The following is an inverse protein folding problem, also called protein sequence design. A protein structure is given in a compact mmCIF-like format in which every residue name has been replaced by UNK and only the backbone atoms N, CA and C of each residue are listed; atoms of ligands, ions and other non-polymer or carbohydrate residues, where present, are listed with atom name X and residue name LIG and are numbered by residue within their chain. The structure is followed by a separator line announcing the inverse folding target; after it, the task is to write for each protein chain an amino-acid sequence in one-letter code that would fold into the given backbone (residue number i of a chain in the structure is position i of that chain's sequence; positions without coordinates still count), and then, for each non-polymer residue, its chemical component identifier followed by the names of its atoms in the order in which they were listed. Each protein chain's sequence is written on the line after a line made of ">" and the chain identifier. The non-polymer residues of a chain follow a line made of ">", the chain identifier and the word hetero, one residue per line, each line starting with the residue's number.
data_IF_285110952108
#
_entry.id   IF_285110952108
#
_cell.length_a   1.000
_cell.length_b   1.000
_cell.length_c   1.000
_cell.angle_alpha   90.00
_cell.angle_beta   90.00
_cell.angle_gamma   90.00
#
_symmetry.space_group_name_H-M   'P 1'
#
loop_
_entity.id
_entity.type
_entity.pdbx_description
1 polymer ?
#
# COMPACT_ATOMS: atom_id res chain seq x y z
N UNK A 1 75.28 9.12 -23.31
CA UNK A 1 74.14 9.33 -21.53
C UNK A 1 72.26 8.90 -22.54
N UNK A 2 71.93 8.18 -21.61
CA UNK A 2 70.95 7.64 -22.61
C UNK A 2 69.31 7.95 -21.28
N UNK A 3 68.72 8.76 -21.99
CA UNK A 3 67.84 9.36 -20.98
C UNK A 3 65.99 8.51 -20.85
N UNK A 4 65.98 7.83 -20.12
CA UNK A 4 64.90 6.72 -19.95
C UNK A 4 63.43 7.78 -19.69
N UNK A 5 62.73 7.75 -20.37
CA UNK A 5 61.33 8.58 -20.29
C UNK A 5 60.59 7.07 -19.70
N UNK A 6 59.83 7.85 -18.48
CA UNK A 6 59.45 6.66 -17.43
C UNK A 6 57.81 7.54 -18.33
N UNK A 7 56.86 6.65 -19.06
CA UNK A 7 55.52 6.78 -18.85
C UNK A 7 54.98 6.28 -17.94
N UNK A 8 54.16 7.41 -16.91
CA UNK A 8 53.13 7.05 -16.39
C UNK A 8 51.80 6.64 -16.66
N UNK A 9 51.54 5.78 -16.85
CA UNK A 9 50.19 5.00 -16.89
C UNK A 9 49.38 5.95 -15.94
N UNK A 10 48.14 7.08 -15.83
CA UNK A 10 47.36 7.38 -15.13
C UNK A 10 46.02 6.23 -15.70
N UNK A 11 45.86 5.27 -14.37
CA UNK A 11 45.11 4.62 -14.91
C UNK A 11 43.81 5.44 -13.84
N UNK A 12 42.57 5.82 -15.56
CA UNK A 12 41.41 6.84 -14.77
C UNK A 12 40.11 5.74 -14.30
N UNK A 13 39.95 5.92 -13.00
CA UNK A 13 39.00 4.75 -12.17
C UNK A 13 37.60 5.30 -12.71
N UNK A 14 36.82 4.87 -13.51
CA UNK A 14 35.68 5.84 -13.38
C UNK A 14 34.60 4.70 -12.61
N UNK A 15 34.53 5.87 -11.69
CA UNK A 15 33.29 4.76 -10.57
C UNK A 15 31.84 5.30 -11.36
N UNK A 16 31.47 4.40 -11.93
CA UNK A 16 30.21 4.84 -12.52
C UNK A 16 29.32 4.29 -11.13
N UNK A 17 28.46 6.17 -10.51
CA UNK A 17 27.99 6.10 -9.75
C UNK A 17 26.34 6.01 -10.66
N UNK A 18 26.06 4.95 -11.07
CA UNK A 18 24.09 4.83 -11.13
C UNK A 18 23.53 5.34 -10.73
N UNK A 19 22.36 6.28 -11.14
CA UNK A 19 21.57 7.28 -10.61
C UNK A 19 20.79 5.84 -9.63
N UNK A 20 20.97 5.63 -8.26
CA UNK A 20 19.66 5.20 -7.42
C UNK A 20 18.46 5.93 -7.01
N UNK A 21 17.75 5.03 -8.02
CA UNK A 21 16.24 5.92 -7.44
C UNK A 21 15.97 5.84 -6.29
N UNK A 22 15.25 6.82 -5.47
CA UNK A 22 14.70 7.04 -4.74
C UNK A 22 13.42 6.17 -3.97
N UNK A 23 14.14 5.84 -2.72
CA UNK A 23 13.31 4.63 -1.88
C UNK A 23 11.73 5.02 -2.36
N UNK A 24 11.01 3.97 -2.67
CA UNK A 24 9.26 4.42 -2.65
C UNK A 24 9.14 4.86 -1.39
N UNK A 25 7.67 4.84 -1.41
CA UNK A 25 7.16 5.94 -0.18
C UNK A 25 6.80 4.53 0.65
N UNK A 26 7.05 4.34 1.70
CA UNK A 26 6.61 3.02 2.91
C UNK A 26 5.39 3.35 3.20
N UNK A 27 5.04 2.55 3.54
CA UNK A 27 2.94 1.84 3.84
C UNK A 27 3.49 2.16 5.35
N UNK A 28 4.75 1.01 5.93
CA UNK A 28 5.35 1.09 7.42
C UNK A 28 4.53 2.56 8.55
N UNK A 29 4.25 1.92 9.64
CA UNK A 29 4.12 3.16 10.40
C UNK A 29 2.62 3.71 9.60
N UNK A 30 1.75 3.71 8.66
CA UNK A 30 1.06 4.34 8.72
C UNK A 30 -0.29 4.39 8.59
N UNK A 31 -1.29 4.83 9.22
CA UNK A 31 -2.53 5.06 9.86
C UNK A 31 -4.17 5.22 8.43
N UNK A 32 -4.95 4.88 8.37
CA UNK A 32 -5.55 4.87 7.33
C UNK A 32 -7.21 4.88 7.46
N UNK A 33 -7.57 5.65 7.54
CA UNK A 33 -9.43 5.64 7.25
C UNK A 33 -10.37 5.24 5.76
N UNK A 34 -10.80 4.28 5.68
CA UNK A 34 -11.74 4.07 4.22
C UNK A 34 -12.78 4.88 4.23
N UNK A 35 -13.15 5.57 2.85
CA UNK A 35 -13.81 7.01 2.48
C UNK A 35 -14.62 6.50 1.43
N UNK A 36 -14.30 5.70 0.91
CA UNK A 36 -15.10 4.55 -0.30
C UNK A 36 -14.61 3.79 -1.00
N UNK A 37 -15.74 2.65 -1.88
CA UNK A 37 -15.17 1.52 -2.04
C UNK A 37 -15.61 2.26 -4.14
N UNK A 38 -15.16 1.62 -4.52
CA UNK A 38 -15.22 1.60 -5.78
C UNK A 38 -15.08 0.54 -6.81
N UNK A 39 -16.38 0.29 -7.02
CA UNK A 39 -16.25 -0.97 -8.07
C UNK A 39 -16.27 -0.60 -9.98
N UNK A 40 -15.50 -1.51 -10.79
CA UNK A 40 -15.71 -1.32 -11.48
C UNK A 40 -16.96 -2.04 -12.76
N UNK A 41 -18.09 -2.36 -11.76
CA UNK A 41 -18.93 -2.73 -12.37
C UNK A 41 -20.20 -1.74 -12.30
N UNK A 42 -20.66 -1.93 -13.11
CA UNK A 42 -21.58 -0.29 -13.73
C UNK A 42 -22.43 -0.58 -12.61
N UNK A 43 -23.39 -1.76 -12.20
CA UNK A 43 -23.94 -1.76 -11.20
C UNK A 43 -23.97 -1.20 -9.89
N UNK A 44 -22.87 -1.55 -9.33
CA UNK A 44 -22.27 -0.67 -8.34
C UNK A 44 -21.69 0.60 -7.80
N UNK A 45 -21.31 1.08 -8.94
CA UNK A 45 -20.19 2.14 -8.84
C UNK A 45 -19.63 2.17 -7.95
N UNK A 46 -19.54 3.87 -6.94
CA UNK A 46 -19.00 4.14 -5.71
C UNK A 46 -19.63 4.41 -4.19
N UNK A 47 -19.33 3.65 -3.73
CA UNK A 47 -20.22 3.65 -2.23
C UNK A 47 -19.48 4.18 -0.97
N UNK A 48 -20.06 5.42 -0.99
CA UNK A 48 -18.95 6.72 0.40
C UNK A 48 -19.24 5.29 1.61
N UNK A 49 -18.61 5.70 2.18
CA UNK A 49 -18.53 5.27 3.78
C UNK A 49 -18.89 6.13 4.87
N UNK A 50 -20.05 6.02 5.16
CA UNK A 50 -20.96 7.39 6.05
C UNK A 50 -20.00 7.86 7.50
N UNK A 51 -19.50 6.86 7.73
CA UNK A 51 -18.52 6.51 9.30
C UNK A 51 -17.11 5.85 8.87
N UNK A 52 -16.06 6.83 8.23
CA UNK A 52 -14.56 6.13 7.74
C UNK A 52 -13.90 5.22 9.07
N UNK A 53 -13.85 6.10 10.33
CA UNK A 53 -13.82 5.87 11.46
C UNK A 53 -13.65 4.44 12.12
N UNK A 54 -14.86 3.85 11.52
CA UNK A 54 -15.74 2.50 11.45
C UNK A 54 -14.26 1.51 10.57
N UNK A 55 -14.22 1.80 9.87
CA UNK A 55 -12.95 1.18 8.54
C UNK A 55 -11.73 1.67 8.28
N UNK A 56 -10.82 0.99 9.19
CA UNK A 56 -9.44 1.32 9.61
C UNK A 56 -8.26 0.54 9.10
N UNK A 57 -7.03 0.92 8.76
CA UNK A 57 -5.87 0.01 8.63
C UNK A 57 -4.66 0.44 9.20
N UNK A 58 -3.58 0.00 9.90
CA UNK A 58 -2.56 0.17 10.66
C UNK A 58 -1.32 -0.56 10.16
N UNK A 59 -0.52 0.58 9.22
CA UNK A 59 0.71 -0.42 8.62
C UNK A 59 1.63 -0.39 10.36
N UNK A 60 2.26 -1.83 10.32
CA UNK A 60 2.91 -2.17 11.59
C UNK A 60 4.64 -1.94 10.54
N UNK A 61 5.36 -2.04 11.16
CA UNK A 61 6.98 -1.79 10.96
C UNK A 61 7.76 -3.02 10.58
N UNK A 62 6.99 -4.33 11.38
CA UNK A 62 7.39 -5.59 11.34
C UNK A 62 6.28 -6.52 9.83
N UNK A 63 5.80 -5.86 9.35
CA UNK A 63 4.81 -6.28 7.87
C UNK A 63 3.43 -6.74 8.58
N UNK A 64 2.85 -6.36 9.42
CA UNK A 64 1.69 -6.55 10.41
C UNK A 64 0.71 -5.06 10.08
N UNK A 65 -0.05 -6.10 9.75
CA UNK A 65 -1.18 -4.74 9.44
C UNK A 65 -2.62 -4.91 10.81
N UNK A 66 -2.98 -4.30 11.20
CA UNK A 66 -3.97 -4.07 12.05
C UNK A 66 -5.31 -3.28 11.31
N UNK A 67 -6.59 -4.34 11.32
CA UNK A 67 -7.65 -3.90 10.75
C UNK A 67 -8.87 -3.21 11.80
N UNK A 68 -9.89 -2.25 11.40
CA UNK A 68 -11.22 -2.29 12.08
C UNK A 68 -12.16 -2.04 10.82
N UNK A 69 -13.01 -3.07 11.03
CA UNK A 69 -14.02 -3.40 9.71
C UNK A 69 -15.55 -3.48 10.43
N UNK A 70 -16.19 -1.97 10.77
CA UNK A 70 -16.84 -1.87 11.84
C UNK A 70 -17.07 -1.64 12.81
N UNK A 71 -17.76 -3.00 13.58
CA UNK A 71 -18.00 -3.69 14.67
C UNK A 71 -16.39 -4.49 15.31
N UNK A 72 -16.05 -5.40 13.87
CA UNK A 72 -14.81 -6.44 14.44
C UNK A 72 -13.62 -5.72 14.20
N UNK A 73 -12.77 -6.48 14.70
CA UNK A 73 -11.33 -6.09 14.62
C UNK A 73 -10.15 -7.45 14.00
N UNK A 74 -9.14 -6.87 13.45
CA UNK A 74 -8.82 -7.97 12.90
C UNK A 74 -7.01 -7.79 13.16
N UNK A 75 -6.78 -8.83 12.17
CA UNK A 75 -5.00 -8.36 12.14
C UNK A 75 -4.38 -9.31 10.74
N UNK A 76 -3.47 -9.12 10.48
CA UNK A 76 -2.84 -9.87 9.25
C UNK A 76 -1.45 -9.43 8.76
N UNK A 77 -0.85 -10.25 8.12
CA UNK A 77 0.42 -9.67 7.23
C UNK A 77 0.43 -9.13 6.57
N UNK A 78 1.61 -8.26 5.94
CA UNK A 78 1.24 -7.54 4.68
C UNK A 78 2.16 -7.30 3.87
N UNK A 79 2.41 -7.74 2.43
CA UNK A 79 4.13 -7.69 1.60
C UNK A 79 3.46 -6.44 0.62
N UNK A 80 4.41 -5.65 0.98
CA UNK A 80 4.78 -4.63 0.03
C UNK A 80 6.09 -4.05 -0.65
N UNK A 81 5.96 -3.78 -2.34
CA UNK A 81 7.51 -3.85 -2.45
C UNK A 81 6.88 -2.46 -3.63
N UNK A 82 7.92 -1.45 -3.56
CA UNK A 82 7.43 -0.27 -4.09
C UNK A 82 8.04 -0.91 -6.04
N UNK A 83 7.48 0.05 -6.80
CA UNK A 83 7.70 -0.24 -8.01
C UNK A 83 7.26 1.67 -8.61
N UNK A 84 7.62 1.87 -7.73
CA UNK A 84 7.49 3.91 -8.06
C UNK A 84 7.99 4.60 -7.00
N UNK A 85 7.60 5.78 -6.85
CA UNK A 85 8.38 6.50 -5.51
C UNK A 85 6.98 6.42 -5.06
N UNK A 86 5.77 6.78 -5.47
CA UNK A 86 4.47 6.78 -4.76
C UNK A 86 3.48 5.42 -5.04
N UNK A 87 3.70 4.38 -5.55
CA UNK A 87 3.19 2.96 -6.22
C UNK A 87 4.19 2.04 -5.65
N UNK A 88 3.56 0.83 -6.00
CA UNK A 88 4.03 -0.65 -5.75
C UNK A 88 2.66 -1.50 -5.68
N UNK A 89 3.11 -2.55 -5.53
CA UNK A 89 2.34 -4.19 -5.19
C UNK A 89 2.13 -4.22 -3.73
N UNK A 90 0.83 -4.30 -3.18
CA UNK A 90 0.45 -4.89 -2.44
C UNK A 90 -0.27 -6.13 -1.84
N UNK A 91 -0.19 -7.18 -1.33
CA UNK A 91 -1.07 -7.50 -0.37
C UNK A 91 -1.23 -8.22 0.83
N UNK A 92 -2.49 -8.70 1.55
CA UNK A 92 -2.33 -8.89 2.60
C UNK A 92 -2.61 -10.59 2.73
N UNK A 93 -2.18 -11.09 3.72
CA UNK A 93 -2.24 -12.43 4.18
C UNK A 93 -3.21 -13.07 4.30
N UNK A 94 -4.04 -13.77 5.41
CA UNK A 94 -5.07 -13.99 5.29
C UNK A 94 -5.70 -13.17 6.74
N UNK A 95 -6.35 -12.93 6.46
CA UNK A 95 -6.63 -11.99 8.04
C UNK A 95 -7.87 -12.51 8.68
N UNK A 96 -7.05 -12.67 9.72
CA UNK A 96 -7.68 -12.95 11.48
C UNK A 96 -8.55 -11.65 12.11
N UNK A 97 -9.98 -12.05 11.93
CA UNK A 97 -11.10 -10.81 12.01
C UNK A 97 -12.21 -11.78 12.99
N UNK A 98 -12.54 -10.55 14.12
CA UNK A 98 -13.71 -11.02 15.05
C UNK A 98 -14.53 -10.98 14.15
N UNK A 99 -15.92 -12.10 14.82
CA UNK A 99 -17.18 -12.22 13.95
C UNK A 99 -18.43 -11.91 14.49
N UNK A 100 -17.98 -10.57 15.02
CA UNK A 100 -19.44 -10.37 16.00
C UNK A 100 -20.42 -9.60 14.55
N UNK A 101 -21.75 -9.81 15.21
CA UNK A 101 -22.79 -9.50 14.06
C UNK A 101 -22.76 -7.85 14.41
N UNK A 102 -22.62 -6.90 13.56
CA UNK A 102 -22.55 -5.68 12.98
C UNK A 102 -24.09 -5.11 13.06
N UNK A 103 -24.81 -4.08 13.42
CA UNK A 103 -25.82 -3.80 13.21
C UNK A 103 -25.78 -3.26 11.43
N UNK A 104 -27.36 -3.10 10.92
CA UNK A 104 -26.95 -2.70 9.78
C UNK A 104 -27.61 -1.60 9.12
N UNK A 105 -27.19 -0.84 8.34
CA UNK A 105 -26.37 -1.50 7.51
C UNK A 105 -24.87 -1.27 7.42
N UNK A 106 -24.47 -2.08 7.55
CA UNK A 106 -23.25 -2.40 7.54
C UNK A 106 -21.62 -2.88 5.95
N UNK A 107 -21.20 -2.34 6.19
CA UNK A 107 -19.95 -2.64 5.15
C UNK A 107 -19.05 -3.70 5.22
N UNK A 108 -19.23 -4.30 6.44
CA UNK A 108 -18.16 -5.47 6.81
C UNK A 108 -17.90 -6.49 5.79
N UNK A 109 -19.02 -7.23 5.48
CA UNK A 109 -18.41 -8.31 4.54
C UNK A 109 -17.92 -7.80 3.31
N UNK A 110 -18.52 -6.45 2.61
CA UNK A 110 -18.03 -6.06 1.45
C UNK A 110 -16.14 -5.83 1.71
N UNK A 111 -16.33 -4.82 2.64
CA UNK A 111 -14.80 -4.20 2.96
C UNK A 111 -13.89 -5.58 3.27
N UNK A 112 -14.23 -6.49 4.00
CA UNK A 112 -13.29 -8.18 4.27
C UNK A 112 -12.80 -8.41 3.17
N UNK A 113 -14.05 -8.80 2.05
CA UNK A 113 -13.77 -9.36 0.85
C UNK A 113 -12.63 -8.52 0.08
N UNK A 114 -12.90 -7.19 -0.39
CA UNK A 114 -11.98 -6.33 -0.83
C UNK A 114 -10.53 -6.54 -0.23
N UNK A 115 -10.54 -6.33 0.80
CA UNK A 115 -9.08 -6.89 1.35
C UNK A 115 -8.07 -7.78 1.32
N UNK A 116 -9.07 -9.10 1.13
CA UNK A 116 -8.07 -10.27 0.03
C UNK A 116 -7.86 -9.55 -1.07
N UNK A 117 -8.41 -9.07 -1.54
CA UNK A 117 -8.01 -8.93 -3.18
C UNK A 117 -7.46 -7.59 -3.39
N UNK A 118 -6.82 -6.89 -2.43
CA UNK A 118 -6.01 -6.15 -2.63
C UNK A 118 -4.75 -6.22 -3.37
N UNK A 119 -3.92 -6.31 -4.02
CA UNK A 119 -2.86 -6.37 -4.87
C UNK A 119 -1.78 -5.06 -5.27
N UNK A 120 -2.02 -4.12 -5.54
CA UNK A 120 -1.76 -2.61 -5.45
C UNK A 120 -1.57 -1.43 -4.49
N UNK A 121 -1.22 -0.41 -4.68
CA UNK A 121 -1.13 0.71 -4.14
C UNK A 121 -0.54 1.53 -4.89
N UNK A 122 -1.11 3.10 -4.34
CA UNK A 122 -0.58 4.25 -5.04
C UNK A 122 -0.98 5.60 -3.97
N UNK A 123 -0.01 6.16 -3.35
CA UNK A 123 -0.36 7.22 -2.88
C UNK A 123 -0.86 8.58 -3.92
N UNK A 124 -1.45 9.45 -3.70
CA UNK A 124 -2.14 10.29 -4.23
C UNK A 124 -2.89 11.38 -4.32
N UNK A 125 -2.89 12.59 -4.04
CA UNK A 125 -3.90 13.73 -3.60
C UNK A 125 -3.68 13.71 -1.97
N UNK A 126 -2.82 13.35 -1.15
CA UNK A 126 -2.60 12.55 0.34
C UNK A 126 -3.72 11.67 0.87
N UNK A 127 -3.88 10.78 -0.24
CA UNK A 127 -4.79 9.64 -0.34
C UNK A 127 -3.74 8.30 -0.53
N UNK A 128 -4.31 7.27 0.25
CA UNK A 128 -3.85 6.07 -0.61
C UNK A 128 -4.89 5.27 -1.24
N UNK A 129 -4.68 4.88 -2.38
CA UNK A 129 -5.54 3.94 -3.15
C UNK A 129 -5.37 3.02 -3.53
N UNK A 130 -6.29 1.86 -2.99
CA UNK A 130 -5.51 0.33 -3.14
C UNK A 130 -6.28 -0.51 -4.38
N UNK A 131 -5.72 -1.27 -4.98
CA UNK A 131 -6.25 -1.49 -6.25
C UNK A 131 -6.62 -2.98 -5.94
N UNK A 132 -8.01 -3.28 -6.75
CA UNK A 132 -8.03 -4.74 -6.19
C UNK A 132 -7.83 -5.78 -7.66
N UNK A 133 -7.75 -7.32 -7.48
CA UNK A 133 -7.21 -8.01 -8.17
C UNK A 133 -8.43 -7.91 -9.69
N UNK A 134 -7.56 -8.05 -10.77
CA UNK A 134 -8.08 -7.53 -12.02
C UNK A 134 -8.97 -6.85 -12.60
N UNK A 135 -8.46 -5.76 -12.04
CA UNK A 135 -9.08 -3.76 -12.20
C UNK A 135 -10.47 -4.09 -11.38
N UNK A 136 -10.88 -5.09 -10.72
CA UNK A 136 -12.24 -4.84 -10.01
C UNK A 136 -12.94 -3.93 -9.12
N UNK A 137 -11.96 -3.23 -8.68
CA UNK A 137 -12.76 -2.35 -8.24
C UNK A 137 -11.09 -1.37 -7.02
N UNK A 138 -11.14 0.20 -6.69
CA UNK A 138 -10.37 0.33 -5.81
C UNK A 138 -10.91 1.03 -4.39
N UNK A 139 -9.94 0.56 -3.18
CA UNK A 139 -10.01 1.30 -2.32
C UNK A 139 -9.80 2.26 -2.14
N UNK A 140 -10.58 4.05 -1.24
CA UNK A 140 -9.77 4.86 -1.37
C UNK A 140 -9.50 5.52 -0.14
N UNK A 141 -8.49 5.43 0.48
CA UNK A 141 -8.33 5.65 2.14
C UNK A 141 -7.91 7.04 2.04
N UNK A 142 -8.03 7.88 3.58
CA UNK A 142 -7.38 8.97 4.21
C UNK A 142 -6.65 9.05 5.02
N UNK A 143 -5.92 9.49 5.33
CA UNK A 143 -5.02 9.51 6.71
C UNK A 143 -6.10 9.75 8.02
N UNK A 144 -5.68 8.64 8.55
CA UNK A 144 -6.02 8.46 9.77
C UNK A 144 -5.28 9.35 11.14
N UNK A 145 -5.23 9.98 11.24
CA UNK A 145 -4.99 10.84 12.25
C UNK A 145 -3.67 11.05 12.70
#
# INVERSE_FOLDING_TARGET
>A
MRTFQILGAVAVALTACGPSSPPGRPLDGTNWRLVSLESMSDEQGTTAVDDPGKYTVSFGADQRAAFRVDCNRGNSTFQAAPGGPDSGTLTFGPIALTRMFCPQPSLEQRVTTALGQVRSYRFADGRLHMSLLADSGILHWEPAG
#
